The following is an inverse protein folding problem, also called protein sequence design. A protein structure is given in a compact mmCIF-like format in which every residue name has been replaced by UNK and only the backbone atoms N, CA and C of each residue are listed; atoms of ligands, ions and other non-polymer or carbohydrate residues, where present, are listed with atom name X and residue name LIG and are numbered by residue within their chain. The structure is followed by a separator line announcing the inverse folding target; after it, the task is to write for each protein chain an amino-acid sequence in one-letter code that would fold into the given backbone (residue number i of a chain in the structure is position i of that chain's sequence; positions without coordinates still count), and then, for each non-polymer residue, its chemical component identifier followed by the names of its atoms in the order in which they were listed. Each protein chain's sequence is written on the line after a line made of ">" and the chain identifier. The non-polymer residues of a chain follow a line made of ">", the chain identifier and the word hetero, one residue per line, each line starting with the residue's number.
data_IF_339056824246
#
_entry.id   IF_339056824246
#
_cell.length_a   1.000
_cell.length_b   1.000
_cell.length_c   1.000
_cell.angle_alpha   90.00
_cell.angle_beta   90.00
_cell.angle_gamma   90.00
#
_symmetry.space_group_name_H-M   'P 1'
#
loop_
_entity.id
_entity.type
_entity.pdbx_description
1 polymer ?
#
# COMPACT_ATOMS: atom_id res chain seq x y z
N UNK A 1 4.68 -5.26 -7.52
CA UNK A 1 4.19 -4.09 -7.14
C UNK A 1 2.38 -5.06 -6.17
N UNK A 2 2.13 -4.99 -5.43
CA UNK A 2 0.43 -5.11 -4.88
C UNK A 2 0.02 -3.61 -4.41
N UNK A 3 -1.50 -3.68 -4.88
CA UNK A 3 -2.01 -2.44 -4.53
C UNK A 3 -3.02 -3.36 -2.89
N UNK A 4 -2.97 -2.88 -1.96
CA UNK A 4 -3.56 -3.67 -0.62
C UNK A 4 -4.52 -2.58 -0.05
N UNK A 5 -6.14 -2.74 0.13
CA UNK A 5 -6.98 -2.76 0.78
C UNK A 5 -6.88 -2.74 2.42
N UNK A 6 -6.40 -4.28 2.84
CA UNK A 6 -6.55 -5.08 4.15
C UNK A 6 -5.08 -4.93 4.90
N UNK A 7 -4.97 -5.04 5.77
CA UNK A 7 -3.81 -5.42 6.56
C UNK A 7 -3.24 -6.80 6.63
N UNK A 8 -4.06 -7.87 6.22
CA UNK A 8 -3.84 -8.99 6.01
C UNK A 8 -3.03 -9.57 4.08
N UNK A 9 -3.71 -8.81 3.30
CA UNK A 9 -2.90 -7.95 1.93
C UNK A 9 -1.61 -7.55 1.86
N UNK A 10 -1.63 -6.28 3.02
CA UNK A 10 -0.04 -6.01 2.88
C UNK A 10 0.93 -6.50 4.01
N UNK A 11 0.26 -7.70 4.35
CA UNK A 11 1.50 -8.25 5.35
C UNK A 11 1.69 -9.49 4.29
N UNK A 12 0.48 -10.10 3.82
CA UNK A 12 1.09 -10.93 2.54
C UNK A 12 2.07 -10.56 1.42
N UNK A 13 1.98 -9.65 0.66
CA UNK A 13 2.39 -8.44 -0.32
C UNK A 13 3.62 -7.98 0.34
N UNK A 14 3.81 -7.66 1.27
CA UNK A 14 5.16 -7.82 1.98
C UNK A 14 5.88 -8.42 2.13
N UNK A 15 5.71 -10.09 2.52
CA UNK A 15 6.20 -10.63 3.07
C UNK A 15 6.66 -11.98 2.10
N UNK A 16 6.02 -11.62 0.76
CA UNK A 16 6.14 -11.68 -0.64
C UNK A 16 7.87 -11.20 -1.38
N UNK A 17 7.95 -9.83 -0.98
CA UNK A 17 9.10 -9.31 -1.54
C UNK A 17 8.35 -8.17 -1.99
N UNK A 18 7.51 -7.72 -2.27
CA UNK A 18 6.55 -6.81 -3.48
C UNK A 18 6.62 -5.82 -2.90
N UNK A 19 6.74 -4.50 -3.58
CA UNK A 19 6.38 -3.35 -3.39
C UNK A 19 5.23 -3.20 -3.25
N UNK A 20 4.71 -2.62 -1.78
CA UNK A 20 3.37 -3.08 -1.77
C UNK A 20 2.83 -1.44 -1.19
N UNK A 21 1.68 -1.54 -2.03
CA UNK A 21 1.32 0.52 -2.16
C UNK A 21 -0.44 0.22 -1.17
N UNK A 22 -0.66 0.73 -0.30
CA UNK A 22 -1.95 0.55 0.69
C UNK A 22 -2.80 1.55 0.18
N UNK A 23 -4.23 1.26 -0.39
CA UNK A 23 -5.44 1.76 -0.78
C UNK A 23 -6.30 1.73 0.28
N UNK A 24 -6.36 2.76 0.99
CA UNK A 24 -7.64 2.31 2.67
C UNK A 24 -9.09 2.59 1.78
N UNK A 25 -9.96 1.77 1.88
CA UNK A 25 -11.02 1.73 1.49
C UNK A 25 -12.07 2.26 2.87
N UNK A 26 -12.45 1.50 3.64
CA UNK A 26 -13.15 2.04 5.33
C UNK A 26 -12.43 2.40 6.38
N UNK A 27 -10.97 1.89 6.53
CA UNK A 27 -10.23 2.08 7.94
C UNK A 27 -8.83 2.55 7.18
N UNK A 28 -8.43 3.59 7.91
CA UNK A 28 -7.04 4.03 7.91
C UNK A 28 -5.90 2.55 8.32
N UNK A 29 -5.03 3.08 7.91
CA UNK A 29 -3.73 2.45 7.87
C UNK A 29 -3.14 2.28 9.65
N UNK A 30 -3.06 1.60 10.20
CA UNK A 30 -1.86 1.71 11.53
C UNK A 30 -0.31 1.50 11.37
N UNK A 31 0.08 1.88 12.86
CA UNK A 31 1.65 2.32 12.17
C UNK A 31 1.95 0.93 11.99
N UNK A 32 1.62 -0.64 12.39
CA UNK A 32 2.39 -1.21 11.70
C UNK A 32 2.35 -1.95 10.39
N UNK A 33 1.07 -1.29 9.64
CA UNK A 33 0.96 -1.11 8.17
C UNK A 33 1.89 -0.24 7.30
N UNK A 34 1.64 1.21 8.24
CA UNK A 34 2.71 1.96 7.22
C UNK A 34 3.70 1.73 7.68
N UNK A 35 4.46 1.13 8.20
CA UNK A 35 6.05 0.52 8.33
C UNK A 35 6.04 -0.60 7.41
N UNK A 36 5.15 -1.15 6.92
CA UNK A 36 5.22 -2.41 6.31
C UNK A 36 4.78 -1.88 4.27
N UNK A 37 4.25 -0.88 4.28
CA UNK A 37 4.01 -0.92 2.78
C UNK A 37 5.02 0.48 2.39
N UNK A 38 5.25 0.48 1.17
CA UNK A 38 5.95 1.56 0.24
C UNK A 38 5.10 3.06 0.43
N UNK A 39 3.78 3.27 -0.02
CA UNK A 39 3.37 4.40 0.24
C UNK A 39 1.62 4.24 0.71
N UNK A 40 1.50 4.69 1.31
CA UNK A 40 -0.13 4.83 1.25
C UNK A 40 -0.83 5.83 0.05
N UNK A 41 -1.84 5.49 -0.41
CA UNK A 41 -2.48 6.13 -1.71
C UNK A 41 -4.26 6.45 -1.70
N UNK A 42 -4.77 7.39 -0.99
CA UNK A 42 -6.03 7.52 -0.58
C UNK A 42 -6.91 7.30 -1.67
N UNK A 43 -6.86 6.80 -2.64
CA UNK A 43 -7.55 5.74 -4.02
C UNK A 43 -6.63 5.65 -4.75
N UNK A 44 -7.23 5.13 -5.45
CA UNK A 44 -6.93 3.77 -7.03
C UNK A 44 -6.13 5.01 -7.88
N UNK A 45 -7.22 6.23 -8.37
CA UNK A 45 -6.46 6.92 -9.42
C UNK A 45 -4.83 8.06 -8.55
N UNK A 46 -4.72 7.71 -7.58
CA UNK A 46 -3.65 8.33 -6.94
C UNK A 46 -2.57 7.59 -6.77
N UNK A 47 -2.89 6.42 -7.25
CA UNK A 47 -1.71 5.20 -7.18
C UNK A 47 -0.78 5.68 -8.79
N UNK A 48 -1.02 6.21 -9.43
CA UNK A 48 -0.82 7.07 -10.91
C UNK A 48 0.45 8.03 -10.02
N UNK A 49 0.27 8.78 -9.45
CA UNK A 49 1.45 9.90 -8.67
C UNK A 49 2.24 8.71 -7.91
N UNK A 50 2.17 7.76 -6.97
CA UNK A 50 2.91 6.93 -6.78
C UNK A 50 4.07 6.37 -7.64
N UNK A 51 3.44 5.93 -8.89
CA UNK A 51 4.11 5.55 -10.07
C UNK A 51 4.40 6.52 -10.52
N UNK A 52 4.18 7.38 -11.15
CA UNK A 52 5.32 8.08 -11.43
C UNK A 52 6.60 8.97 -10.70
N UNK A 53 6.49 8.76 -9.70
CA UNK A 53 7.32 9.46 -8.71
C UNK A 53 8.49 8.17 -8.07
N UNK A 54 8.39 6.71 -8.24
CA UNK A 54 8.78 5.30 -8.48
C UNK A 54 9.89 5.55 -9.28
N UNK A 55 11.03 6.19 -8.32
CA UNK A 55 12.38 5.86 -9.33
C UNK A 55 13.32 4.83 -8.92
#
# INVERSE_FOLDING_TARGET
>A
MALEDSPNGVKSASSAGCVTVMVPDLTEPEEEQLKAVYAVAPSLDKVIDVLENMK
#
